data_IF_365480788033
#
_entry.id   IF_365480788033
#
_cell.length_a   1.000
_cell.length_b   1.000
_cell.length_c   1.000
_cell.angle_alpha   90.00
_cell.angle_beta   90.00
_cell.angle_gamma   90.00
#
_symmetry.space_group_name_H-M   'P 1'
#
loop_
_entity.id
_entity.type
_entity.pdbx_description
1 polymer ?
#
# COMPACT_ATOMS: atom_id res chain seq x y z
N UNK A 1 53.29 29.84 69.29
CA UNK A 1 52.90 28.39 68.62
C UNK A 1 52.08 28.69 67.43
N UNK A 2 52.30 28.99 65.89
CA UNK A 2 51.19 29.51 64.95
C UNK A 2 50.62 28.60 64.29
N UNK A 3 49.32 28.25 64.39
CA UNK A 3 48.73 27.29 63.15
C UNK A 3 48.36 28.02 62.16
N UNK A 4 48.63 27.51 61.10
CA UNK A 4 48.44 27.98 59.68
C UNK A 4 47.00 27.69 59.14
N UNK A 5 46.35 28.03 59.24
CA UNK A 5 44.77 27.23 58.10
C UNK A 5 45.03 27.25 56.50
N UNK A 6 45.04 26.35 56.18
CA UNK A 6 45.01 26.11 54.73
C UNK A 6 43.31 25.85 54.03
N UNK A 7 43.17 27.28 53.34
CA UNK A 7 41.60 27.08 52.74
C UNK A 7 42.10 26.50 51.87
N UNK A 8 41.15 25.01 51.25
CA UNK A 8 40.78 24.70 50.14
C UNK A 8 40.17 25.34 49.25
N UNK A 9 40.37 26.01 48.38
CA UNK A 9 38.91 26.13 47.34
C UNK A 9 38.95 25.08 46.05
N UNK A 10 37.51 24.42 46.46
CA UNK A 10 37.04 23.50 45.19
C UNK A 10 36.41 24.17 44.43
N UNK A 11 37.13 24.02 43.54
CA UNK A 11 36.81 24.38 42.02
C UNK A 11 35.68 23.32 41.57
N UNK A 12 34.28 23.60 41.52
CA UNK A 12 33.17 22.89 40.94
C UNK A 12 33.45 23.22 39.02
N UNK A 13 33.92 22.43 38.41
CA UNK A 13 34.13 22.29 37.12
C UNK A 13 32.73 21.63 36.38
N UNK A 14 31.61 22.74 36.15
CA UNK A 14 30.64 22.39 35.88
C UNK A 14 30.63 21.46 34.09
N UNK A 15 30.41 20.71 34.37
CA UNK A 15 30.57 20.03 32.69
C UNK A 15 28.81 20.30 31.72
N UNK A 16 28.60 21.36 30.96
CA UNK A 16 27.51 21.19 30.38
C UNK A 16 27.64 20.06 29.56
N UNK A 17 26.81 19.48 29.70
CA UNK A 17 26.66 18.53 28.74
C UNK A 17 25.70 19.08 27.50
N UNK A 18 26.55 19.47 26.73
CA UNK A 18 25.86 19.76 24.84
C UNK A 18 25.26 18.51 24.50
N UNK A 19 24.22 18.19 24.80
CA UNK A 19 23.67 17.22 23.60
C UNK A 19 23.13 17.92 22.58
N UNK A 20 24.17 17.55 21.49
CA UNK A 20 24.16 17.67 20.39
C UNK A 20 22.85 16.85 19.68
N UNK A 21 21.55 17.90 19.26
CA UNK A 21 20.59 16.66 18.60
C UNK A 21 21.39 16.50 16.83
N UNK A 22 21.66 15.51 17.11
CA UNK A 22 21.85 14.91 15.50
C UNK A 22 21.10 15.01 14.78
N UNK A 23 21.08 16.25 13.89
CA UNK A 23 19.82 16.45 13.19
C UNK A 23 20.51 15.32 12.00
N UNK A 24 19.29 14.08 11.66
CA UNK A 24 19.09 13.43 10.52
C UNK A 24 19.43 13.66 9.18
N UNK A 25 20.60 13.79 8.54
CA UNK A 25 20.57 14.95 7.36
C UNK A 25 19.44 14.02 6.34
N UNK A 26 19.37 15.21 5.63
CA UNK A 26 18.11 15.20 4.79
C UNK A 26 18.91 14.75 3.46
N UNK A 27 18.25 14.09 2.56
CA UNK A 27 18.70 13.57 1.07
C UNK A 27 17.33 14.17 0.03
N UNK A 28 17.87 14.80 -0.82
CA UNK A 28 16.76 15.69 -1.80
C UNK A 28 17.00 14.99 -3.26
N UNK A 29 15.66 14.70 -4.35
CA UNK A 29 16.03 14.24 -4.93
C UNK A 29 14.99 14.57 -6.21
N UNK A 30 15.35 14.96 -7.47
CA UNK A 30 14.67 15.75 -8.42
C UNK A 30 13.32 14.36 -8.45
N UNK A 31 12.02 14.75 -8.35
CA UNK A 31 11.07 13.97 -9.00
C UNK A 31 10.02 14.99 -10.02
N UNK A 32 10.05 13.88 -10.79
CA UNK A 32 9.33 13.88 -12.05
C UNK A 32 8.59 13.08 -12.59
N UNK A 33 6.95 13.32 -12.95
CA UNK A 33 6.26 12.19 -13.73
C UNK A 33 4.91 12.92 -13.85
N UNK A 34 3.49 12.34 -13.21
CA UNK A 34 2.01 12.14 -13.37
C UNK A 34 1.37 12.01 -12.42
N UNK A 35 0.72 12.77 -12.24
CA UNK A 35 -0.73 12.79 -11.02
C UNK A 35 -1.48 11.85 -11.07
N UNK A 36 -1.52 10.82 -10.64
CA UNK A 36 -3.02 10.00 -10.97
C UNK A 36 -3.91 9.82 -9.67
N UNK A 37 -3.29 10.44 -8.28
CA UNK A 37 -4.55 10.28 -7.70
C UNK A 37 -3.97 11.40 -6.41
N UNK A 38 -5.00 12.23 -5.63
CA UNK A 38 -4.63 12.98 -4.58
C UNK A 38 -6.16 12.51 -3.48
N UNK A 39 -5.43 12.24 -2.21
CA UNK A 39 -5.87 12.18 -0.85
C UNK A 39 -5.90 13.32 0.00
N UNK A 40 -6.57 14.23 -0.31
CA UNK A 40 -6.45 15.03 0.60
C UNK A 40 -6.34 14.89 1.96
N UNK A 41 -7.61 13.87 2.16
CA UNK A 41 -7.17 13.35 4.16
C UNK A 41 -6.09 12.88 4.33
N UNK A 42 -5.40 11.94 3.77
CA UNK A 42 -4.45 11.25 4.37
C UNK A 42 -3.32 12.85 3.86
N UNK A 43 -3.48 13.81 3.06
CA UNK A 43 -2.37 14.56 2.66
C UNK A 43 -1.50 13.91 1.52
N UNK A 44 -1.68 12.97 0.75
CA UNK A 44 -0.89 12.63 0.14
C UNK A 44 -1.74 12.52 -1.67
N UNK A 45 0.00 12.47 -2.54
CA UNK A 45 -0.47 12.31 -4.03
C UNK A 45 0.06 11.28 -4.91
N UNK A 46 -0.42 10.24 -5.14
CA UNK A 46 0.02 9.08 -5.86
C UNK A 46 0.39 9.95 -7.63
N UNK A 47 1.46 9.92 -7.58
CA UNK A 47 2.34 10.31 -8.72
C UNK A 47 3.05 8.18 -9.14
N UNK A 48 2.53 8.69 -10.98
CA UNK A 48 3.33 8.02 -11.81
C UNK A 48 5.01 8.60 -11.86
N UNK A 49 5.91 8.25 -10.90
CA UNK A 49 7.28 8.72 -11.59
C UNK A 49 7.75 8.30 -12.14
N UNK A 50 8.98 9.00 -13.23
CA UNK A 50 10.04 8.94 -13.99
C UNK A 50 11.14 8.16 -12.83
N UNK A 51 12.26 7.74 -13.32
CA UNK A 51 13.31 6.80 -12.19
C UNK A 51 13.77 7.98 -11.42
N UNK A 52 13.85 7.83 -10.34
CA UNK A 52 14.41 9.15 -8.89
C UNK A 52 15.81 8.84 -8.99
N UNK A 53 16.91 9.65 -9.78
CA UNK A 53 18.28 9.24 -9.81
C UNK A 53 19.26 9.05 -8.73
N UNK A 54 19.20 7.97 -8.25
CA UNK A 54 19.89 7.55 -7.09
C UNK A 54 19.28 7.18 -5.67
N UNK A 55 18.28 7.08 -6.36
CA UNK A 55 17.19 6.82 -4.72
C UNK A 55 16.55 5.48 -5.00
N UNK A 56 15.36 5.56 -6.51
CA UNK A 56 14.52 4.07 -6.83
C UNK A 56 13.93 4.67 -8.42
N UNK A 57 13.98 3.51 -8.89
CA UNK A 57 13.22 3.64 -10.16
C UNK A 57 11.86 3.89 -10.58
N UNK A 58 11.70 4.32 -11.80
CA UNK A 58 10.32 4.98 -12.21
C UNK A 58 9.20 3.68 -11.30
N UNK A 59 8.07 4.18 -10.71
CA UNK A 59 7.11 3.65 -10.33
C UNK A 59 6.01 4.46 -9.99
N UNK A 60 4.62 4.02 -9.68
CA UNK A 60 3.47 5.01 -9.00
C UNK A 60 3.19 4.52 -7.82
N UNK A 61 3.61 5.68 -6.69
CA UNK A 61 3.50 5.62 -5.14
C UNK A 61 2.98 6.63 -4.88
N UNK A 62 2.45 6.81 -3.44
CA UNK A 62 2.06 8.24 -3.05
C UNK A 62 3.24 8.15 -1.78
N UNK A 63 3.00 9.92 -2.25
CA UNK A 63 4.13 10.94 -1.53
C UNK A 63 3.16 12.00 -0.50
N UNK A 64 3.85 12.01 0.41
CA UNK A 64 3.55 12.92 1.17
C UNK A 64 3.55 14.38 0.98
N UNK A 65 2.64 15.34 1.02
CA UNK A 65 2.80 16.30 0.81
C UNK A 65 2.72 17.77 1.70
N UNK A 66 3.37 18.73 2.18
CA UNK A 66 3.44 19.42 2.86
C UNK A 66 2.76 20.54 2.74
N UNK A 67 2.82 21.19 1.09
CA UNK A 67 1.99 22.45 1.06
C UNK A 67 0.82 22.30 0.41
N UNK A 68 -0.53 23.16 1.54
CA UNK A 68 -1.47 22.66 1.38
C UNK A 68 -2.14 23.13 -0.04
N UNK A 69 -1.71 24.16 -0.54
CA UNK A 69 -2.37 24.96 -1.57
C UNK A 69 -2.28 23.29 -2.92
N UNK A 70 -1.01 22.70 -2.93
CA UNK A 70 -1.03 21.38 -3.80
C UNK A 70 -2.07 20.67 -3.66
N UNK A 71 -2.62 20.24 -2.45
CA UNK A 71 -3.71 18.90 -2.35
C UNK A 71 -5.03 19.33 -2.64
N UNK A 72 -5.01 20.49 -3.07
CA UNK A 72 -6.54 21.28 -3.75
C UNK A 72 -5.91 21.37 -5.20
N UNK A 73 -4.29 21.41 -5.74
CA UNK A 73 -4.44 21.70 -7.00
C UNK A 73 -4.02 20.62 -7.86
N UNK A 74 -3.93 19.55 -7.43
CA UNK A 74 -3.67 18.39 -8.20
C UNK A 74 -4.74 17.85 -9.02
N UNK A 75 -4.72 17.86 -10.21
CA UNK A 75 -5.61 16.96 -10.87
C UNK A 75 -4.57 15.72 -11.68
N UNK A 76 -6.03 14.68 -11.72
CA UNK A 76 -5.19 13.31 -12.85
C UNK A 76 -4.88 13.76 -13.94
N UNK A 77 -3.55 13.15 -14.41
CA UNK A 77 -2.80 13.39 -15.21
C UNK A 77 -1.59 14.82 -15.83
N UNK A 78 -2.18 15.53 -14.68
CA UNK A 78 -1.37 17.06 -14.99
C UNK A 78 0.26 16.24 -14.50
N UNK A 79 1.39 17.07 -15.29
CA UNK A 79 2.68 16.56 -15.09
C UNK A 79 3.33 17.56 -13.70
N UNK A 80 3.98 16.67 -13.34
CA UNK A 80 4.13 17.07 -11.74
C UNK A 80 5.97 17.61 -11.36
N UNK A 81 6.37 18.50 -11.36
CA UNK A 81 7.66 18.02 -10.64
C UNK A 81 7.91 18.90 -9.50
N UNK A 82 8.65 18.01 -8.64
CA UNK A 82 8.60 18.14 -7.38
C UNK A 82 10.29 17.89 -6.62
N UNK A 83 10.30 18.26 -5.58
CA UNK A 83 11.23 17.56 -4.75
C UNK A 83 11.65 16.40 -3.99
N UNK A 84 11.47 15.34 -3.57
CA UNK A 84 11.43 14.38 -2.42
C UNK A 84 12.53 14.74 -1.59
N UNK A 85 11.98 14.34 -0.95
CA UNK A 85 12.71 15.04 0.46
C UNK A 85 12.83 13.88 1.47
N UNK A 86 13.90 13.29 1.88
CA UNK A 86 14.00 12.24 2.56
C UNK A 86 14.92 12.43 4.21
N UNK A 87 14.16 11.92 4.99
CA UNK A 87 14.69 12.40 6.65
C UNK A 87 14.57 11.36 7.20
N UNK A 88 15.47 10.13 7.11
CA UNK A 88 15.42 8.80 8.07
C UNK A 88 14.49 8.13 7.74
N UNK A 89 13.30 7.75 8.27
CA UNK A 89 12.16 7.28 7.87
C UNK A 89 10.88 8.03 7.82
N UNK A 90 11.22 9.57 7.18
CA UNK A 90 10.08 10.08 6.77
C UNK A 90 9.98 10.52 5.18
N UNK A 91 9.45 10.99 4.74
CA UNK A 91 9.33 11.21 3.36
C UNK A 91 8.40 12.20 2.47
N UNK A 92 8.47 13.40 1.92
CA UNK A 92 7.43 14.19 1.52
C UNK A 92 8.22 14.82 0.68
N UNK A 93 7.66 15.59 -0.25
CA UNK A 93 7.73 16.28 -1.62
C UNK A 93 7.32 17.58 -1.05
N UNK A 94 8.04 18.55 -1.94
CA UNK A 94 8.04 19.80 -1.94
C UNK A 94 8.58 20.74 -3.16
N UNK A 95 8.37 21.94 -3.08
CA UNK A 95 8.57 22.71 -4.15
C UNK A 95 8.08 22.09 -5.59
N UNK A 96 6.70 22.07 -5.26
CA UNK A 96 5.86 21.18 -6.45
C UNK A 96 5.35 22.40 -7.65
N UNK A 97 5.80 21.92 -8.82
CA UNK A 97 5.46 22.68 -10.23
C UNK A 97 4.17 21.82 -10.21
N UNK A 98 2.98 22.10 -10.92
CA UNK A 98 2.25 21.48 -11.89
C UNK A 98 2.10 22.50 -13.38
N UNK A 99 2.48 21.23 -14.21
CA UNK A 99 2.18 21.86 -15.95
C UNK A 99 0.82 20.91 -16.29
N UNK A 100 -0.02 22.02 -17.23
CA UNK A 100 -0.43 21.32 -17.88
C UNK A 100 -0.49 20.29 -18.78
N UNK A 101 -0.54 18.58 -18.52
CA UNK A 101 0.24 18.09 -19.32
C UNK A 101 -0.81 17.92 -20.64
N UNK A 102 0.43 17.87 -21.20
CA UNK A 102 -0.91 17.72 -23.25
C UNK A 102 -1.45 16.83 -22.80
N UNK A 103 -2.70 16.36 -23.48
CA UNK A 103 -3.02 15.10 -23.41
C UNK A 103 -2.06 14.26 -24.45
N UNK A 104 -1.73 12.64 -23.71
CA UNK A 104 -0.49 11.90 -24.29
C UNK A 104 -1.54 11.25 -25.17
N UNK A 105 -1.27 11.35 -26.86
CA UNK A 105 -1.43 10.80 -27.56
C UNK A 105 -0.78 9.38 -27.68
N UNK A 106 -1.58 8.52 -27.68
CA UNK A 106 -1.71 6.96 -28.31
C UNK A 106 -0.22 6.16 -27.42
N UNK A 107 -0.90 5.61 -26.10
CA UNK A 107 -0.32 4.50 -25.92
C UNK A 107 -1.42 3.73 -25.01
N UNK A 108 -1.90 2.79 -25.89
CA UNK A 108 -3.20 1.89 -25.62
C UNK A 108 -2.84 1.36 -23.93
N UNK A 109 -3.44 1.32 -23.14
CA UNK A 109 -3.58 0.82 -22.18
C UNK A 109 -2.73 1.24 -20.86
N UNK A 110 -2.80 2.30 -20.32
CA UNK A 110 -2.77 2.72 -18.71
C UNK A 110 -4.59 2.69 -18.62
N UNK A 111 -5.18 1.40 -17.74
CA UNK A 111 -6.36 1.88 -17.75
C UNK A 111 -6.32 2.91 -16.53
N UNK A 112 -7.39 3.49 -16.52
CA UNK A 112 -7.46 4.40 -15.68
C UNK A 112 -7.77 3.60 -13.76
N UNK A 113 -7.31 4.61 -13.01
CA UNK A 113 -7.29 3.45 -11.49
C UNK A 113 -8.94 3.67 -11.04
N UNK A 114 -9.35 2.66 -11.30
CA UNK A 114 -11.07 2.33 -10.56
C UNK A 114 -11.12 3.10 -10.13
N UNK A 115 -12.41 3.78 -9.98
CA UNK A 115 -13.05 4.67 -8.97
C UNK A 115 -14.33 3.99 -7.88
N UNK A 116 -14.14 4.58 -6.73
CA UNK A 116 -15.25 4.27 -5.60
C UNK A 116 -16.99 4.49 -7.01
N UNK A 117 -17.50 3.25 -6.75
CA UNK A 117 -18.54 3.26 -8.10
C UNK A 117 -18.96 2.80 -9.11
N UNK A 118 -17.33 2.04 -9.56
CA UNK A 118 -17.43 1.66 -10.90
C UNK A 118 -17.58 0.33 -10.82
N UNK A 119 -18.30 -0.84 -12.00
CA UNK A 119 -18.40 -2.04 -11.88
C UNK A 119 -17.00 -2.51 -12.17
N UNK A 120 -16.80 -3.36 -11.50
CA UNK A 120 -16.10 -4.49 -11.30
C UNK A 120 -15.94 -5.35 -12.30
N UNK A 121 -15.34 -5.45 -13.23
CA UNK A 121 -15.03 -6.60 -14.69
C UNK A 121 -15.13 -7.78 -13.99
N UNK A 122 -15.42 -8.81 -14.48
CA UNK A 122 -15.46 -10.26 -14.28
C UNK A 122 -14.54 -10.54 -14.81
N UNK A 123 -13.45 -10.91 -13.92
CA UNK A 123 -11.86 -11.52 -13.92
C UNK A 123 -12.12 -13.39 -13.32
N UNK A 124 -11.22 -13.99 -14.34
CA UNK A 124 -10.90 -15.56 -14.07
C UNK A 124 -9.86 -15.98 -13.39
N UNK A 125 -10.01 -16.47 -12.43
CA UNK A 125 -8.62 -16.86 -11.41
C UNK A 125 -8.87 -18.39 -11.52
N UNK A 126 -7.79 -18.81 -10.66
CA UNK A 126 -7.97 -20.04 -10.15
C UNK A 126 -7.48 -19.94 -8.52
N UNK A 127 -8.24 -20.71 -7.79
CA UNK A 127 -8.06 -20.92 -6.24
C UNK A 127 -6.69 -21.70 -5.99
N UNK A 128 -6.92 -21.78 -4.33
CA UNK A 128 -5.54 -22.51 -3.69
C UNK A 128 -6.23 -24.15 -4.09
N UNK A 129 -7.09 -24.49 -4.16
CA UNK A 129 -7.90 -26.07 -4.65
C UNK A 129 -7.82 -26.20 -6.16
N UNK A 130 -6.77 -24.95 -6.76
CA UNK A 130 -7.39 -25.40 -8.33
C UNK A 130 -8.37 -25.05 -9.20
N UNK A 131 -9.46 -24.94 -8.65
CA UNK A 131 -10.79 -24.62 -8.71
C UNK A 131 -10.84 -23.13 -9.78
N UNK A 132 -11.23 -22.99 -10.76
CA UNK A 132 -11.15 -21.90 -11.40
C UNK A 132 -12.71 -20.94 -10.92
N UNK A 133 -12.35 -19.47 -10.70
CA UNK A 133 -12.94 -18.18 -9.86
C UNK A 133 -13.35 -17.68 -10.64
N UNK A 134 -14.85 -16.29 -10.87
CA UNK A 134 -14.87 -15.63 -11.21
C UNK A 134 -15.30 -14.41 -10.10
N UNK A 135 -14.98 -13.15 -10.32
CA UNK A 135 -15.03 -12.17 -9.52
C UNK A 135 -16.70 -11.94 -9.32
N UNK A 136 -17.62 -12.29 -10.70
CA UNK A 136 -18.64 -12.41 -10.97
C UNK A 136 -19.65 -13.08 -9.86
N UNK A 137 -19.39 -14.30 -9.06
CA UNK A 137 -19.49 -15.36 -8.46
C UNK A 137 -19.59 -14.71 -7.30
N UNK A 138 -18.93 -13.22 -6.48
CA UNK A 138 -19.01 -13.41 -5.22
C UNK A 138 -20.54 -11.88 -4.92
N UNK A 139 -20.95 -11.37 -6.34
CA UNK A 139 -21.94 -10.57 -6.44
C UNK A 139 -23.39 -10.98 -5.34
N UNK A 140 -23.95 -10.33 -4.54
CA UNK A 140 -24.65 -10.63 -3.30
C UNK A 140 -24.28 -10.18 -2.39
N UNK A 141 -22.55 -10.53 -1.61
CA UNK A 141 -22.24 -10.45 -0.62
C UNK A 141 -20.97 -9.77 -1.06
N UNK A 142 -20.86 -8.72 0.36
CA UNK A 142 -19.59 -7.93 0.17
C UNK A 142 -18.17 -8.54 -0.15
N UNK A 143 -17.29 -8.57 -0.96
CA UNK A 143 -15.74 -9.01 -1.40
C UNK A 143 -14.85 -7.97 -1.29
N UNK A 144 -13.99 -8.43 -0.17
CA UNK A 144 -12.62 -7.63 0.17
C UNK A 144 -11.64 -8.37 -0.23
N UNK A 145 -11.12 -7.85 -0.96
CA UNK A 145 -9.40 -8.48 -1.85
C UNK A 145 -8.34 -7.34 -1.74
N UNK A 146 -7.19 -8.68 -1.42
CA UNK A 146 -5.51 -7.79 -1.61
C UNK A 146 -5.04 -8.39 -2.92
N UNK A 147 -3.65 -7.91 -3.00
CA UNK A 147 -2.50 -8.48 -3.46
C UNK A 147 -1.63 -8.60 -3.07
N UNK A 148 -1.31 -9.62 -2.85
CA UNK A 148 0.54 -10.38 -2.05
C UNK A 148 1.28 -11.36 -3.31
N UNK A 149 2.31 -11.45 -2.80
CA UNK A 149 3.42 -12.17 -3.67
C UNK A 149 3.79 -13.27 -2.46
N UNK A 150 4.07 -14.46 -2.42
CA UNK A 150 3.94 -15.27 -0.47
C UNK A 150 5.61 -15.16 -0.16
N UNK A 151 6.45 -15.17 -1.67
CA UNK A 151 8.23 -15.21 -0.90
C UNK A 151 8.68 -13.36 -0.77
N UNK A 152 7.65 -12.34 -0.24
CA UNK A 152 7.62 -11.01 0.08
C UNK A 152 8.35 -11.26 1.10
N UNK A 153 9.85 -10.67 1.11
CA UNK A 153 11.19 -10.60 2.65
C UNK A 153 10.80 -9.55 3.27
N UNK A 154 9.50 -8.95 3.25
CA UNK A 154 9.02 -7.65 4.09
C UNK A 154 8.33 -7.63 4.80
N UNK A 155 8.51 -8.46 6.28
CA UNK A 155 7.19 -8.36 7.13
C UNK A 155 6.34 -6.85 7.01
N UNK A 156 6.97 -5.70 6.76
CA UNK A 156 5.96 -4.39 6.60
C UNK A 156 4.97 -4.80 5.43
N UNK A 157 4.58 -5.65 4.47
CA UNK A 157 4.24 -5.52 3.62
C UNK A 157 3.25 -6.22 2.93
N UNK A 158 3.62 -7.87 2.67
CA UNK A 158 2.71 -8.37 1.78
C UNK A 158 2.43 -9.90 3.67
N UNK A 159 2.95 -9.87 4.32
CA UNK A 159 2.86 -10.56 5.40
C UNK A 159 2.10 -9.89 6.49
N UNK A 160 1.85 -7.99 6.36
CA UNK A 160 1.50 -7.53 7.33
C UNK A 160 -0.07 -7.55 6.37
N UNK A 161 -0.07 -7.23 5.41
CA UNK A 161 -1.77 -7.25 4.82
C UNK A 161 -1.96 -8.57 5.22
N UNK A 162 -1.49 -9.43 4.89
CA UNK A 162 -2.04 -11.10 5.20
C UNK A 162 -2.56 -11.33 6.65
N UNK A 163 -1.39 -10.48 7.99
CA UNK A 163 -2.04 -10.38 9.58
C UNK A 163 -3.37 -9.45 9.54
N UNK A 164 -3.59 -8.39 8.43
CA UNK A 164 -4.44 -7.35 9.10
C UNK A 164 -5.79 -8.30 8.10
N UNK A 165 -5.56 -9.05 7.27
CA UNK A 165 -6.63 -9.78 6.57
C UNK A 165 -7.41 -10.91 7.27
N UNK A 166 -6.72 -11.51 8.28
CA UNK A 166 -6.13 -12.20 9.47
C UNK A 166 -6.97 -11.88 10.65
N UNK A 167 -7.18 -10.51 10.93
CA UNK A 167 -7.79 -10.07 12.50
C UNK A 167 -9.04 -9.80 11.61
N UNK A 168 -9.26 -9.69 10.14
CA UNK A 168 -10.55 -9.17 10.06
C UNK A 168 -11.37 -10.54 9.75
N UNK A 169 -10.75 -11.52 9.56
CA UNK A 169 -11.15 -13.47 9.20
C UNK A 169 -11.77 -13.78 10.64
N UNK A 170 -11.10 -13.24 11.66
CA UNK A 170 -11.19 -13.56 13.07
C UNK A 170 -12.36 -13.24 13.62
N UNK A 171 -12.39 -11.15 13.62
CA UNK A 171 -13.81 -11.01 13.74
C UNK A 171 -15.12 -11.40 13.44
N UNK A 172 -14.87 -11.41 11.68
CA UNK A 172 -16.18 -11.92 10.79
C UNK A 172 -16.61 -13.24 11.68
N UNK A 173 -15.73 -13.97 12.05
CA UNK A 173 -16.11 -15.45 12.67
C UNK A 173 -16.54 -14.92 14.28
N UNK A 174 -16.48 -14.43 14.79
CA UNK A 174 -17.08 -14.03 16.69
C UNK A 174 -17.96 -13.00 16.21
N UNK A 175 -18.53 -12.14 15.32
CA UNK A 175 -19.55 -11.46 14.97
C UNK A 175 -20.94 -12.10 15.20
N UNK A 176 -21.11 -13.30 14.94
CA UNK A 176 -22.34 -14.39 14.96
C UNK A 176 -22.80 -13.85 13.12
N UNK A 177 -24.12 -14.30 13.34
CA UNK A 177 -25.03 -14.26 12.27
C UNK A 177 -25.69 -12.78 11.84
N UNK A 178 -25.28 -11.92 12.40
CA UNK A 178 -26.03 -11.18 12.73
C UNK A 178 -25.33 -9.75 11.09
N UNK A 179 -24.21 -10.20 11.23
CA UNK A 179 -23.28 -8.96 9.80
C UNK A 179 -23.42 -9.61 8.54
N UNK A 180 -23.74 -8.77 7.40
CA UNK A 180 -23.47 -9.38 6.11
C UNK A 180 -21.85 -9.58 6.16
N UNK A 181 -21.17 -11.14 6.05
CA UNK A 181 -20.13 -11.59 5.93
C UNK A 181 -19.51 -11.45 4.51
N UNK A 182 -18.46 -10.42 4.30
CA UNK A 182 -17.73 -9.91 3.12
C UNK A 182 -17.07 -11.71 2.98
N UNK A 183 -16.74 -11.99 1.48
CA UNK A 183 -15.66 -13.37 1.19
C UNK A 183 -14.50 -12.12 1.36
N UNK A 184 -13.60 -12.77 1.94
CA UNK A 184 -12.11 -12.45 1.97
C UNK A 184 -11.44 -13.36 0.20
N UNK A 185 -10.75 -12.24 -0.29
CA UNK A 185 -10.21 -12.93 -1.17
C UNK A 185 -8.26 -12.15 -1.23
N UNK A 186 -7.46 -13.02 -1.46
CA UNK A 186 -6.13 -12.66 -1.92
C UNK A 186 -5.46 -13.02 -2.53
N UNK A 187 -5.47 -12.15 -3.54
CA UNK A 187 -4.63 -12.98 -5.13
C UNK A 187 -3.22 -12.43 -5.12
N UNK A 188 -2.35 -13.88 -5.54
CA UNK A 188 -1.48 -13.49 -5.83
C UNK A 188 -0.78 -13.20 -7.23
N UNK A 189 0.32 -11.85 -7.33
CA UNK A 189 0.91 -11.30 -8.94
C UNK A 189 2.16 -12.19 -8.95
N UNK A 190 2.30 -13.28 -8.23
CA UNK A 190 3.59 -13.82 -8.70
C UNK A 190 3.22 -15.62 -9.14
N UNK A 191 2.09 -15.49 -9.80
CA UNK A 191 1.78 -16.73 -10.97
C UNK A 191 2.85 -17.35 -11.25
N UNK A 192 4.03 -17.37 -11.29
CA UNK A 192 5.58 -18.71 -11.75
C UNK A 192 5.38 -19.25 -10.74
N UNK A 193 5.33 -18.78 -9.35
CA UNK A 193 6.56 -19.08 -7.89
C UNK A 193 5.06 -19.43 -7.60
N UNK A 194 3.71 -18.83 -6.99
CA UNK A 194 3.20 -18.63 -6.11
C UNK A 194 1.55 -19.78 -7.14
N UNK A 195 1.72 -21.11 -6.88
CA UNK A 195 0.75 -22.08 -7.85
C UNK A 195 -0.37 -22.23 -6.48
N UNK A 196 -1.39 -22.83 -6.92
CA UNK A 196 -2.66 -23.14 -5.69
C UNK A 196 -1.90 -24.17 -4.78
N UNK A 197 -1.48 -24.71 -4.95
CA UNK A 197 -0.49 -25.42 -3.38
C UNK A 197 0.19 -24.60 -2.55
N UNK A 198 1.12 -23.50 -2.89
CA UNK A 198 1.99 -22.71 -2.56
C UNK A 198 0.80 -21.67 -1.75
N UNK A 199 -0.21 -21.21 -2.66
CA UNK A 199 -0.83 -20.34 -1.61
C UNK A 199 -2.17 -21.15 -0.73
N UNK A 200 -2.34 -22.74 -1.12
CA UNK A 200 -3.03 -23.49 0.29
C UNK A 200 -2.10 -23.47 1.44
N UNK A 201 -0.50 -23.59 1.47
CA UNK A 201 0.48 -23.48 2.41
C UNK A 201 0.44 -22.15 3.40
N UNK A 202 0.36 -20.96 2.09
CA UNK A 202 0.49 -19.88 2.75
C UNK A 202 -0.73 -19.36 3.79
N UNK A 203 -1.55 -19.36 3.42
CA UNK A 203 -2.85 -19.41 3.84
C UNK A 203 -3.31 -19.99 5.31
N UNK A 204 -2.61 -21.31 5.43
CA UNK A 204 -2.08 -21.83 6.78
C UNK A 204 -1.16 -21.14 7.95
N UNK A 205 -0.63 -20.13 7.45
CA UNK A 205 -0.46 -19.31 8.29
C UNK A 205 -1.15 -17.90 9.13
N UNK A 206 -2.10 -18.26 8.38
CA UNK A 206 -2.52 -16.68 8.77
C UNK A 206 -5.00 -17.29 9.16
N UNK A 207 -4.42 -18.49 8.71
CA UNK A 207 -5.94 -18.99 8.58
C UNK A 207 -6.20 -20.12 9.66
N UNK A 208 -6.68 -20.14 10.49
CA UNK A 208 -6.63 -21.96 11.18
C UNK A 208 -8.12 -21.62 12.14
N UNK A 209 -9.29 -22.42 11.64
CA UNK A 209 -8.66 -23.54 11.33
C UNK A 209 -9.04 -22.85 9.51
N UNK A 210 -8.20 -24.04 8.81
CA UNK A 210 -8.64 -23.38 7.23
C UNK A 210 -9.93 -23.47 7.03
N UNK A 211 -10.59 -22.09 6.44
CA UNK A 211 -11.42 -22.36 5.61
C UNK A 211 -12.28 -21.30 4.78
N UNK A 212 -11.72 -21.56 3.49
CA UNK A 212 -11.94 -21.13 2.62
C UNK A 212 -13.21 -20.75 1.69
N UNK A 213 -14.33 -21.58 2.61
CA UNK A 213 -15.27 -20.41 1.69
C UNK A 213 -15.74 -19.16 2.25
N UNK A 214 -14.76 -18.76 3.75
CA UNK A 214 -14.81 -17.47 3.59
C UNK A 214 -13.82 -16.58 3.82
N UNK A 215 -12.73 -17.19 3.28
CA UNK A 215 -11.29 -16.72 2.74
C UNK A 215 -10.35 -17.01 1.79
N UNK A 216 -10.60 -17.10 0.74
CA UNK A 216 -9.98 -17.52 -1.12
C UNK A 216 -8.46 -17.07 -1.35
N UNK A 217 -7.84 -18.25 -1.49
CA UNK A 217 -6.18 -17.38 -2.03
C UNK A 217 -6.43 -17.46 -3.34
N UNK A 218 -6.06 -17.03 -4.36
CA UNK A 218 -5.84 -16.84 -6.09
C UNK A 218 -4.77 -16.48 -6.47
N UNK A 219 -4.80 -17.22 -7.63
CA UNK A 219 -3.83 -17.07 -8.86
C UNK A 219 -4.44 -17.24 -10.18
N UNK A 220 -3.88 -17.13 -11.44
CA UNK A 220 -3.74 -17.45 -12.56
C UNK A 220 -3.11 -17.21 -13.75
N UNK A 221 -3.14 -17.13 -14.79
CA UNK A 221 -1.99 -17.15 -16.28
C UNK A 221 -1.82 -15.93 -15.98
N UNK A 222 -0.59 -15.00 -16.00
CA UNK A 222 0.49 -14.06 -16.29
C UNK A 222 -0.63 -12.74 -16.55
N UNK A 223 -1.82 -13.11 -17.64
CA UNK A 223 -2.23 -12.04 -18.71
C UNK A 223 -3.64 -11.98 -17.97
N UNK A 224 -4.23 -12.82 -17.35
CA UNK A 224 -5.05 -12.46 -16.09
C UNK A 224 -4.71 -11.81 -14.92
N UNK A 225 -3.64 -12.55 -14.27
CA UNK A 225 -2.81 -11.47 -12.95
C UNK A 225 -2.88 -10.11 -13.49
N UNK A 226 -2.20 -10.30 -14.80
CA UNK A 226 -1.70 -8.83 -14.73
C UNK A 226 -3.13 -7.71 -15.26
N UNK A 227 -3.91 -8.40 -15.71
CA UNK A 227 -5.56 -7.50 -16.23
C UNK A 227 -6.04 -6.91 -14.83
N UNK A 228 -6.33 -8.12 -13.92
CA UNK A 228 -6.80 -7.89 -12.86
C UNK A 228 -5.83 -6.64 -11.93
N UNK A 229 -4.71 -7.06 -11.63
CA UNK A 229 -3.81 -6.03 -10.94
C UNK A 229 -3.77 -4.68 -11.17
N UNK A 230 -3.63 -4.76 -13.08
CA UNK A 230 -3.97 -3.50 -13.64
C UNK A 230 -4.82 -2.77 -13.48
N UNK A 231 -6.29 -2.94 -13.76
CA UNK A 231 -7.63 -2.59 -12.99
C UNK A 231 -7.60 -1.69 -11.95
N UNK A 232 -7.42 -2.70 -10.98
CA UNK A 232 -7.37 -2.15 -9.25
C UNK A 232 -5.79 -1.09 -9.52
N UNK A 233 -5.22 -1.04 -10.07
CA UNK A 233 -4.20 0.19 -10.34
C UNK A 233 -2.66 -0.57 -9.52
N UNK A 234 -2.58 -2.01 -9.14
CA UNK A 234 -1.39 -2.64 -8.43
C UNK A 234 -0.59 -2.96 -9.78
N UNK A 235 0.73 -1.97 -9.49
CA UNK A 235 1.86 -1.40 -10.31
C UNK A 235 2.68 -2.70 -9.75
N UNK A 236 3.56 -3.68 -10.40
CA UNK A 236 4.43 -4.86 -10.12
C UNK A 236 5.58 -5.03 -11.12
N UNK A 237 6.99 -5.00 -10.64
CA UNK A 237 7.89 -5.46 -11.49
C UNK A 237 9.11 -6.18 -10.80
N UNK A 238 9.86 -7.45 -11.38
CA UNK A 238 10.79 -7.93 -10.68
C UNK A 238 11.78 -7.06 -10.46
N UNK A 239 12.59 -7.46 -9.82
CA UNK A 239 13.75 -6.97 -9.13
C UNK A 239 14.45 -7.41 -8.37
N UNK A 240 15.85 -7.79 -8.86
CA UNK A 240 17.13 -7.86 -8.23
C UNK A 240 16.69 -9.60 -7.08
N UNK A 241 15.67 -10.22 -8.43
CA UNK A 241 15.01 -11.26 -7.00
C UNK A 241 14.27 -11.21 -6.26
N UNK A 242 13.65 -10.15 -6.04
CA UNK A 242 12.68 -9.42 -5.58
C UNK A 242 11.25 -9.02 -6.55
N UNK A 243 10.04 -8.92 -5.90
CA UNK A 243 9.01 -8.09 -6.35
C UNK A 243 9.10 -6.63 -5.95
N UNK A 244 9.30 -6.05 -6.67
CA UNK A 244 8.69 -4.28 -6.41
C UNK A 244 7.56 -3.78 -6.59
N UNK A 245 6.66 -3.32 -5.68
CA UNK A 245 4.99 -3.37 -5.87
C UNK A 245 4.36 -2.10 -5.00
N UNK A 246 3.39 -1.72 -5.75
CA UNK A 246 2.78 -0.83 -4.27
C UNK A 246 1.27 -1.46 -3.68
N UNK A 247 1.08 -1.30 -2.90
CA UNK A 247 0.16 -2.14 -2.24
C UNK A 247 -1.49 -1.82 -2.43
N UNK A 248 -2.37 -2.81 -2.96
CA UNK A 248 -3.79 -2.34 -3.31
C UNK A 248 -4.52 -3.40 -1.98
N UNK A 249 -5.41 -2.54 -1.80
CA UNK A 249 -7.30 -3.57 -1.29
C UNK A 249 -8.16 -2.70 -1.50
N UNK A 250 -9.03 -3.73 -2.19
CA UNK A 250 -10.39 -2.67 -2.25
C UNK A 250 -11.23 -3.87 -1.47
N UNK A 251 -12.23 -2.99 -1.61
CA UNK A 251 -13.58 -3.46 -0.76
C UNK A 251 -15.01 -3.24 -1.81
N UNK A 252 -15.37 -4.36 -2.33
CA UNK A 252 -16.42 -4.24 -3.21
C UNK A 252 -17.60 -4.52 -2.62
N UNK A 253 -18.97 -3.81 -2.56
CA UNK A 253 -20.26 -3.91 -2.71
C UNK A 253 -20.95 -5.32 -3.42
N UNK A 254 -22.14 -5.60 -3.05
CA UNK A 254 -22.69 -7.06 -2.85
C UNK A 254 -23.24 -6.57 -4.64
N UNK A 255 -23.65 -5.35 -4.97
CA UNK A 255 -23.43 -5.26 -6.44
C UNK A 255 -22.71 -4.86 -7.33
N UNK A 256 -21.52 -5.53 -6.99
CA UNK A 256 -19.88 -5.71 -7.79
C UNK A 256 -19.49 -4.35 -7.97
N UNK A 257 -19.94 -2.73 -7.24
CA UNK A 257 -19.18 -1.87 -7.39
C UNK A 257 -18.47 -1.57 -6.43
N UNK A 258 -17.24 -0.87 -6.55
CA UNK A 258 -16.25 -0.60 -5.46
C UNK A 258 -17.01 0.32 -4.94
N UNK A 259 -16.70 0.02 -3.76
CA UNK A 259 -17.20 0.43 -2.14
C UNK A 259 -15.36 1.68 -1.58
N UNK A 260 -14.93 0.95 -1.58
CA UNK A 260 -13.56 1.55 -1.09
C UNK A 260 -11.99 1.03 -1.76
N UNK A 261 -11.41 1.38 -1.72
CA UNK A 261 -10.13 1.71 -2.31
C UNK A 261 -8.73 2.23 -1.43
N UNK A 262 -8.35 1.35 -1.17
CA UNK A 262 -7.29 1.67 0.00
C UNK A 262 -5.70 1.31 -0.94
N UNK A 263 -4.93 2.58 -0.47
CA UNK A 263 -3.49 2.30 -1.80
C UNK A 263 -2.35 2.28 0.05
N UNK A 264 -1.42 1.84 -0.26
CA UNK A 264 -0.63 1.42 1.09
C UNK A 264 -1.08 0.70 1.67
N UNK A 265 -0.64 0.70 3.09
CA UNK A 265 -0.69 -0.03 4.24
C UNK A 265 -1.62 0.65 5.46
N UNK A 266 -2.01 1.56 5.62
CA UNK A 266 -2.21 2.35 6.44
C UNK A 266 -3.83 2.08 6.73
N UNK A 267 -4.75 1.29 6.06
CA UNK A 267 -5.63 1.17 6.50
C UNK A 267 -6.13 0.08 7.79
N UNK A 268 -7.35 0.10 8.14
CA UNK A 268 -7.06 -0.86 9.81
C UNK A 268 -8.37 -1.69 9.37
N UNK A 269 -8.30 -2.91 9.89
CA UNK A 269 -9.57 -3.90 10.10
C UNK A 269 -11.05 -3.33 10.48
N UNK A 270 -10.61 -2.33 11.83
CA UNK A 270 -11.47 -1.79 12.40
C UNK A 270 -12.49 -0.95 10.97
N UNK A 271 -11.51 -0.01 10.30
CA UNK A 271 -12.36 0.79 9.44
C UNK A 271 -13.15 -0.02 8.38
N UNK A 272 -12.48 -1.49 8.24
CA UNK A 272 -13.22 -2.63 7.23
C UNK A 272 -14.77 -2.74 7.62
N UNK A 273 -14.62 -3.43 8.84
CA UNK A 273 -15.30 -3.80 9.67
C UNK A 273 -16.95 -2.91 10.05
N UNK A 274 -16.11 -1.29 10.00
CA UNK A 274 -17.05 -0.63 10.10
C UNK A 274 -18.02 -0.26 8.73
N UNK A 275 -17.32 -0.18 7.24
CA UNK A 275 -18.25 -0.63 6.34
C UNK A 275 -18.88 -1.37 6.17
N UNK A 276 -18.74 -2.47 6.57
CA UNK A 276 -19.76 -3.77 6.55
C UNK A 276 -20.97 -3.54 7.36
N UNK A 277 -21.79 -2.39 8.11
CA UNK A 277 -22.59 -2.24 8.80
C UNK A 277 -23.67 -1.30 7.60
#
# INVERSE_FOLDING_TARGET
>A
MRIRRFCLSAAVLGACLMIACQRVPEKRYALKGKVVAADKAQRQVTIEHEQIKGFMDAMTMPFNVREDWALSAFARGQAIEATLVVQGDRSWIEGITLSQGEPAGGSESAASMPRIGDEVPDFSLLNQDKAPIHLAQYRGRYLFLTFIYTRCPLPEFCPRTSMKFSEVYKALRSAGASVSKPHLLTISFDPQHDTPAVLRDYAGRFMRPLDFGQWEFATGSEDEVRKIAGYFGLTYRPESGQITHNLVTALIGPDGRIKSLYQGKDWTPAQILAELK
#
